data_IF_478291251021
#
_entry.id   IF_478291251021
#
_cell.length_a   1.000
_cell.length_b   1.000
_cell.length_c   1.000
_cell.angle_alpha   90.00
_cell.angle_beta   90.00
_cell.angle_gamma   90.00
#
_symmetry.space_group_name_H-M   'P 1'
#
loop_
_entity.id
_entity.type
_entity.pdbx_description
1 polymer ?
#
# COMPACT_ATOMS: atom_id res chain seq x y z
N UNK A 1 -5.38 -6.63 -6.24
CA UNK A 1 -4.77 -5.53 -5.62
C UNK A 1 -5.66 -5.06 -5.07
N UNK A 2 -5.84 -4.46 -4.11
CA UNK A 2 -6.78 -3.19 -3.20
C UNK A 2 -5.92 -2.44 -3.15
N UNK A 3 -6.09 -1.08 -3.29
CA UNK A 3 -5.45 0.04 -2.73
C UNK A 3 -5.99 1.44 -2.92
N UNK A 4 -6.08 2.52 -2.44
CA UNK A 4 -6.69 3.55 -2.23
C UNK A 4 -6.44 4.19 -4.05
N UNK A 5 -5.26 4.30 -4.56
CA UNK A 5 -4.75 4.71 -5.33
C UNK A 5 -3.80 4.10 -6.29
N UNK A 6 -4.00 4.14 -7.61
CA UNK A 6 -3.33 3.71 -9.08
C UNK A 6 -2.14 4.94 -9.23
N UNK A 7 -1.15 4.26 -10.10
CA UNK A 7 -0.46 5.18 -10.41
C UNK A 7 -0.79 6.54 -11.07
N UNK A 8 -1.86 7.01 -11.58
CA UNK A 8 -2.88 7.67 -12.67
C UNK A 8 -3.27 8.56 -11.54
N UNK A 9 -3.70 8.45 -10.32
CA UNK A 9 -3.76 9.55 -9.26
C UNK A 9 -3.16 10.42 -9.13
N UNK A 10 -3.81 11.81 -9.45
CA UNK A 10 -2.61 13.05 -8.93
C UNK A 10 -2.16 13.21 -7.51
N UNK A 11 -2.36 12.00 -6.78
CA UNK A 11 -1.94 12.11 -5.46
C UNK A 11 -1.09 11.04 -5.27
N UNK A 12 -0.67 10.07 -6.18
CA UNK A 12 0.15 9.07 -6.21
C UNK A 12 1.45 9.39 -5.58
N UNK A 13 2.23 8.71 -5.51
CA UNK A 13 3.02 8.69 -4.09
C UNK A 13 4.38 7.50 -4.48
N UNK A 14 5.38 7.09 -3.52
CA UNK A 14 6.56 6.09 -3.44
C UNK A 14 5.73 4.84 -3.53
N UNK A 15 4.43 4.46 -2.41
CA UNK A 15 3.86 3.88 -2.48
C UNK A 15 3.33 3.13 -3.73
N UNK A 16 2.37 3.97 -4.29
CA UNK A 16 2.02 3.55 -5.52
C UNK A 16 2.85 3.10 -6.89
N UNK A 17 4.14 3.64 -6.85
CA UNK A 17 5.18 3.65 -7.53
C UNK A 17 5.18 1.76 -7.37
N UNK A 18 5.99 1.45 -5.99
CA UNK A 18 6.46 0.58 -5.41
C UNK A 18 5.52 -0.51 -5.83
N UNK A 19 4.12 -0.62 -5.57
CA UNK A 19 3.41 -1.45 -5.91
C UNK A 19 3.20 -1.91 -7.60
N UNK A 20 3.00 -0.45 -8.19
CA UNK A 20 3.53 -0.60 -9.61
C UNK A 20 4.53 -1.46 -10.30
N UNK A 21 5.63 -1.09 -9.60
CA UNK A 21 6.40 -2.24 -9.95
C UNK A 21 6.89 -3.53 -9.62
N UNK A 22 5.91 -4.48 -8.71
CA UNK A 22 6.01 -5.53 -8.02
C UNK A 22 4.35 -6.10 -9.08
N UNK A 23 3.43 -5.22 -8.79
CA UNK A 23 2.87 -5.65 -10.30
C UNK A 23 2.89 -6.25 -11.36
N UNK A 24 3.93 -4.97 -12.16
CA UNK A 24 4.44 -5.52 -13.42
C UNK A 24 5.32 -6.72 -13.35
N UNK A 25 6.23 -7.20 -12.43
CA UNK A 25 6.98 -8.20 -12.27
C UNK A 25 5.76 -9.68 -12.01
N UNK A 26 4.53 -9.51 -11.57
CA UNK A 26 3.41 -10.33 -11.80
C UNK A 26 3.13 -10.70 -13.31
N UNK A 27 2.73 -9.27 -14.02
CA UNK A 27 2.97 -9.70 -15.28
C UNK A 27 3.72 -10.28 -16.34
N UNK A 28 4.93 -9.96 -15.62
CA UNK A 28 6.16 -10.61 -16.93
C UNK A 28 6.22 -11.94 -16.87
N UNK A 29 5.32 -12.37 -15.23
CA UNK A 29 5.62 -13.67 -15.23
C UNK A 29 4.58 -14.32 -15.40
N UNK A 30 3.40 -14.18 -16.20
CA UNK A 30 2.58 -14.55 -16.89
C UNK A 30 1.14 -14.52 -15.58
N UNK A 31 0.97 -13.86 -14.69
CA UNK A 31 -0.08 -13.73 -13.88
C UNK A 31 -0.93 -12.82 -14.45
N UNK A 32 -2.77 -12.59 -14.56
CA UNK A 32 -3.51 -11.87 -15.04
C UNK A 32 -3.58 -10.90 -13.41
N UNK A 33 -3.34 -9.70 -13.61
CA UNK A 33 -3.46 -8.60 -12.55
C UNK A 33 -4.57 -7.77 -12.91
N UNK A 34 -5.40 -7.08 -11.77
CA UNK A 34 -6.15 -6.38 -11.53
C UNK A 34 -5.66 -5.81 -9.97
N UNK A 35 -5.81 -4.32 -10.20
CA UNK A 35 -5.99 -3.11 -9.54
C UNK A 35 -7.33 -2.27 -8.87
N UNK A 36 -7.88 -2.63 -8.31
CA UNK A 36 -9.07 -1.84 -8.02
C UNK A 36 -8.37 -0.70 -6.69
N UNK A 37 -8.95 0.42 -7.27
CA UNK A 37 -8.62 2.03 -6.69
C UNK A 37 -9.41 2.53 -6.53
N UNK A 38 -9.82 4.07 -6.06
CA UNK A 38 -10.93 4.82 -5.88
C UNK A 38 -10.98 5.36 -7.06
N UNK A 39 -11.83 5.99 -7.47
CA UNK A 39 -12.54 7.10 -8.28
C UNK A 39 -11.88 8.17 -7.94
N UNK A 40 -11.50 9.20 -9.17
CA UNK A 40 -11.01 10.51 -8.61
C UNK A 40 -11.42 10.78 -10.42
N UNK A 41 -11.83 12.35 -9.86
CA UNK A 41 -11.84 13.23 -10.95
C UNK A 41 -10.91 13.30 -11.77
N UNK A 42 -11.60 13.32 -13.36
CA UNK A 42 -10.52 12.60 -14.72
C UNK A 42 -9.93 11.27 -15.02
N UNK A 43 -10.29 10.85 -14.10
CA UNK A 43 -9.99 9.19 -13.93
C UNK A 43 -11.01 7.70 -14.94
N UNK A 44 -10.39 7.32 -15.66
CA UNK A 44 -10.82 6.44 -16.49
C UNK A 44 -11.60 5.14 -15.66
N UNK A 45 -12.73 4.84 -15.44
CA UNK A 45 -13.03 3.85 -14.56
C UNK A 45 -12.86 2.44 -14.81
N UNK A 46 -12.08 2.27 -16.06
CA UNK A 46 -11.00 1.09 -16.03
C UNK A 46 -10.40 1.57 -16.99
N UNK A 47 -9.32 1.04 -17.09
CA UNK A 47 -8.01 1.56 -18.00
C UNK A 47 -6.62 -0.06 -18.11
N UNK A 48 -5.97 -0.23 -18.57
CA UNK A 48 -4.74 -1.19 -18.86
C UNK A 48 -3.81 -0.27 -18.67
N UNK A 49 -2.86 -0.15 -17.71
CA UNK A 49 -1.68 0.02 -17.28
C UNK A 49 -0.40 -0.96 -17.10
N UNK A 50 0.57 -0.83 -17.81
CA UNK A 50 1.21 -1.75 -18.00
C UNK A 50 1.13 -3.59 -17.99
N UNK A 51 0.05 -3.55 -18.41
CA UNK A 51 -0.28 -5.20 -18.76
C UNK A 51 -1.36 -5.31 -17.21
N UNK A 52 -1.54 -4.47 -16.55
CA UNK A 52 -2.66 -4.43 -15.33
C UNK A 52 -3.89 -3.98 -15.69
N UNK A 53 -5.16 -4.42 -15.30
CA UNK A 53 -6.43 -4.18 -15.63
C UNK A 53 -6.39 -3.01 -14.21
N UNK A 54 -6.48 -1.83 -14.29
CA UNK A 54 -7.14 -0.62 -12.70
C UNK A 54 -8.26 -0.44 -13.45
N UNK A 55 -8.87 -1.06 -12.08
CA UNK A 55 -10.57 -0.63 -11.92
C UNK A 55 -10.50 0.38 -11.12
N UNK A 56 -11.87 1.56 -11.31
CA UNK A 56 -11.51 2.65 -10.60
C UNK A 56 -13.28 2.83 -9.92
N UNK A 57 -13.55 2.71 -8.64
CA UNK A 57 -14.78 2.38 -8.40
C UNK A 57 -14.97 3.13 -6.66
N UNK A 58 -16.18 4.01 -6.59
CA UNK A 58 -15.70 4.28 -5.08
C UNK A 58 -15.41 5.95 -4.58
N UNK A 59 -15.07 6.09 -3.67
CA UNK A 59 -14.73 7.07 -3.18
C UNK A 59 -13.98 6.63 -1.35
N UNK A 60 -12.84 7.35 -0.92
CA UNK A 60 -12.56 7.22 0.33
C UNK A 60 -13.31 6.15 1.54
N UNK A 61 -14.43 6.56 1.48
CA UNK A 61 -15.22 5.43 2.38
C UNK A 61 -16.08 4.69 1.63
N UNK A 62 -16.21 4.56 0.66
CA UNK A 62 -17.64 3.97 -0.43
C UNK A 62 -16.52 2.72 -1.22
N UNK A 63 -15.51 2.55 -1.47
CA UNK A 63 -14.81 2.19 -2.62
C UNK A 63 -14.42 0.34 -2.13
N UNK A 64 -14.36 0.20 -0.78
CA UNK A 64 -14.45 -1.11 -0.33
C UNK A 64 -15.79 -2.18 -0.44
N UNK A 65 -16.90 -1.09 -0.33
CA UNK A 65 -18.14 -1.56 -0.14
C UNK A 65 -18.16 -1.90 -2.12
N UNK A 66 -17.57 -0.90 -2.87
CA UNK A 66 -17.63 -1.23 -4.35
C UNK A 66 -16.91 -2.41 -4.83
N UNK A 67 -15.79 -3.02 -4.29
CA UNK A 67 -14.48 -3.95 -4.32
C UNK A 67 -15.26 -5.06 -4.04
N UNK A 68 -15.77 -5.07 -2.95
CA UNK A 68 -16.68 -6.02 -2.73
C UNK A 68 -17.49 -7.04 -3.29
N UNK A 69 -18.35 -6.09 -4.10
CA UNK A 69 -19.61 -6.35 -4.70
C UNK A 69 -19.16 -6.59 -6.03
N UNK A 70 -18.15 -5.77 -6.72
CA UNK A 70 -17.25 -6.37 -7.44
C UNK A 70 -16.48 -7.45 -7.57
N UNK A 71 -15.95 -7.98 -6.98
CA UNK A 71 -15.20 -8.98 -6.81
C UNK A 71 -16.36 -10.48 -6.29
N UNK A 72 -17.22 -9.89 -5.99
CA UNK A 72 -18.44 -11.24 -6.11
C UNK A 72 -18.74 -11.49 -7.24
N UNK A 73 -19.12 -10.76 -8.46
CA UNK A 73 -19.31 -10.80 -9.78
C UNK A 73 -18.11 -11.53 -10.24
N UNK A 74 -17.24 -11.41 -10.19
CA UNK A 74 -16.28 -12.16 -10.83
C UNK A 74 -15.53 -13.60 -10.63
N UNK A 75 -14.80 -14.29 -11.90
CA UNK A 75 -14.27 -15.76 -11.54
C UNK A 75 -13.39 -15.66 -10.00
N UNK A 76 -13.45 -16.27 -9.29
CA UNK A 76 -12.66 -16.28 -8.22
C UNK A 76 -11.05 -16.11 -8.59
N UNK A 77 -10.21 -15.22 -7.61
CA UNK A 77 -8.79 -14.83 -7.69
C UNK A 77 -8.38 -16.33 -6.99
N UNK A 78 -6.97 -15.87 -7.34
CA UNK A 78 -6.12 -16.97 -6.86
C UNK A 78 -5.68 -16.38 -5.21
N UNK A 79 -5.52 -15.07 -5.56
CA UNK A 79 -4.66 -13.96 -4.48
C UNK A 79 -5.22 -12.56 -4.85
N UNK A 80 -6.04 -12.40 -3.14
CA UNK A 80 -6.31 -11.07 -2.91
C UNK A 80 -5.43 -9.75 -1.95
N UNK A 81 -4.52 -9.44 -2.41
CA UNK A 81 -3.58 -8.28 -2.15
C UNK A 81 -4.29 -7.23 -1.30
N UNK A 82 -4.72 -7.16 -0.05
CA UNK A 82 -5.36 -5.96 0.64
C UNK A 82 -4.04 -4.63 0.89
N UNK A 83 -3.82 -3.99 0.69
CA UNK A 83 -3.16 -2.56 0.80
C UNK A 83 -3.58 -1.77 1.73
N UNK A 84 -3.07 -1.95 2.71
CA UNK A 84 -4.11 -0.54 3.70
C UNK A 84 -2.90 0.96 3.95
N UNK A 85 -3.73 1.74 3.96
CA UNK A 85 -2.94 2.57 4.56
C UNK A 85 -3.90 3.68 5.48
N UNK A 86 -4.41 3.68 6.42
CA UNK A 86 -5.52 3.65 7.57
C UNK A 86 -6.60 3.55 7.39
N UNK A 87 -7.71 3.23 6.41
CA UNK A 87 -8.62 2.68 6.05
C UNK A 87 -8.78 1.25 5.13
N UNK A 88 -8.78 0.03 5.74
CA UNK A 88 -8.40 -1.12 5.22
C UNK A 88 -9.81 -1.04 4.25
N UNK A 89 -9.47 -2.79 3.34
CA UNK A 89 -10.40 -2.84 2.02
C UNK A 89 -10.92 -3.86 3.13
N UNK A 90 -10.93 -4.36 3.95
CA UNK A 90 -11.82 -5.79 5.28
C UNK A 90 -12.10 -7.33 4.18
N UNK A 91 -11.12 -7.28 3.28
CA UNK A 91 -10.29 -8.12 2.25
C UNK A 91 -10.58 -9.58 3.08
N UNK A 92 -10.41 -9.49 4.23
CA UNK A 92 -10.53 -11.12 5.25
C UNK A 92 -11.75 -11.24 5.29
N UNK A 93 -12.81 -10.28 5.61
CA UNK A 93 -14.37 -10.30 6.00
C UNK A 93 -14.54 -11.12 4.50
N UNK A 94 -14.07 -11.23 3.47
CA UNK A 94 -15.04 -11.53 2.25
C UNK A 94 -14.10 -12.43 1.27
N UNK A 95 -12.84 -12.50 1.81
CA UNK A 95 -12.31 -13.26 0.95
C UNK A 95 -10.87 -13.87 1.89
N UNK A 96 -11.22 -14.77 2.83
CA UNK A 96 -10.44 -15.02 3.86
C UNK A 96 -8.91 -15.62 3.51
N UNK A 97 -9.58 -16.80 3.06
CA UNK A 97 -8.51 -18.02 2.74
C UNK A 97 -7.60 -17.55 1.54
N UNK A 98 -7.44 -16.75 0.71
CA UNK A 98 -6.78 -15.83 -0.37
C UNK A 98 -6.35 -14.47 -0.23
N UNK A 99 -6.14 -13.94 1.30
CA UNK A 99 -5.89 -12.64 1.29
C UNK A 99 -4.66 -12.61 2.16
N UNK A 100 -4.25 -11.51 1.69
CA UNK A 100 -2.80 -11.26 1.73
C UNK A 100 -2.71 -9.54 2.19
N UNK A 101 -2.31 -9.00 3.05
CA UNK A 101 -2.77 -7.80 3.74
C UNK A 101 -0.75 -6.74 3.62
N UNK A 102 -1.41 -6.36 2.64
CA UNK A 102 -0.12 -5.23 2.45
C UNK A 102 0.21 -3.98 3.03
N UNK A 103 0.78 -3.43 4.15
CA UNK A 103 1.46 -2.24 4.60
C UNK A 103 3.22 -1.84 4.79
N UNK A 104 2.98 -0.14 4.34
CA UNK A 104 3.80 0.29 4.27
C UNK A 104 4.45 0.74 5.79
N UNK A 105 3.38 1.15 6.22
CA UNK A 105 3.96 1.58 7.95
C UNK A 105 2.57 1.74 8.87
N UNK A 106 3.00 1.32 10.35
CA UNK A 106 1.90 1.25 11.07
C UNK A 106 2.23 2.96 11.27
N UNK A 107 0.79 3.88 11.40
CA UNK A 107 0.74 5.16 11.72
C UNK A 107 1.16 5.44 13.46
N UNK A 108 0.67 4.18 14.36
CA UNK A 108 0.74 4.03 15.80
C UNK A 108 0.44 5.66 15.79
N UNK A 109 1.78 6.44 16.72
CA UNK A 109 2.12 8.09 17.56
C UNK A 109 2.16 8.50 16.11
N UNK A 110 2.29 8.42 14.67
CA UNK A 110 2.09 9.39 13.67
C UNK A 110 0.83 10.22 13.27
N UNK A 111 0.03 9.45 13.95
CA UNK A 111 -1.74 10.15 14.20
C UNK A 111 -1.55 11.35 15.26
N UNK A 112 -0.72 11.34 15.96
CA UNK A 112 -0.55 12.73 16.60
C UNK A 112 0.34 14.23 16.08
N UNK A 113 1.02 13.56 15.39
CA UNK A 113 1.42 14.46 14.10
C UNK A 113 0.45 15.01 13.63
N UNK A 114 -0.62 14.39 12.90
CA UNK A 114 -1.45 14.42 12.12
C UNK A 114 -2.86 15.30 12.53
N UNK A 115 -3.19 14.73 13.22
CA UNK A 115 -4.64 15.02 14.13
C UNK A 115 -4.55 15.43 15.72
N UNK A 116 -5.63 16.59 15.82
CA UNK A 116 -5.50 16.99 17.45
C UNK A 116 -6.12 15.94 17.96
N UNK A 117 -6.59 16.01 19.64
CA UNK A 117 -7.62 15.39 19.80
C UNK A 117 -8.56 15.71 19.57
N UNK A 118 -9.99 15.24 19.58
CA UNK A 118 -9.58 13.69 20.22
C UNK A 118 -9.32 12.76 18.85
N UNK A 119 -9.30 13.17 17.60
CA UNK A 119 -9.21 12.27 16.05
C UNK A 119 -7.57 11.37 15.90
N UNK A 120 -7.07 12.30 16.85
CA UNK A 120 -5.59 11.13 16.84
C UNK A 120 -6.29 10.20 17.62
N UNK A 121 -7.07 10.38 18.59
CA UNK A 121 -6.93 8.70 19.85
C UNK A 121 -7.94 7.84 18.99
N UNK A 122 -8.93 8.32 18.14
CA UNK A 122 -9.97 7.82 17.61
C UNK A 122 -8.89 6.85 16.05
N UNK A 123 -8.09 7.58 15.58
CA UNK A 123 -6.95 6.78 14.97
C UNK A 123 -6.34 5.65 15.28
N UNK A 124 -5.67 6.05 16.32
CA UNK A 124 -5.12 4.87 16.82
C UNK A 124 -5.77 3.83 17.65
N UNK A 125 -6.91 4.26 18.15
CA UNK A 125 -7.83 3.04 18.48
C UNK A 125 -8.37 2.34 17.24
N UNK A 126 -8.67 2.81 15.98
CA UNK A 126 -9.35 2.02 14.91
C UNK A 126 -8.28 1.20 14.50
N UNK A 127 -7.44 1.86 14.06
CA UNK A 127 -5.76 1.23 13.67
C UNK A 127 -6.13 -0.28 14.30
N UNK A 128 -5.69 -0.31 15.75
CA UNK A 128 -5.31 -1.17 16.62
C UNK A 128 -6.56 -2.41 16.61
N UNK A 129 -8.02 -1.84 16.37
CA UNK A 129 -9.18 -2.58 16.26
C UNK A 129 -9.08 -3.17 14.73
N UNK A 130 -8.48 -2.73 13.49
CA UNK A 130 -8.07 -3.04 12.47
C UNK A 130 -7.11 -4.26 12.12
N UNK A 131 -6.03 -3.94 13.06
CA UNK A 131 -4.89 -4.79 12.94
C UNK A 131 -4.99 -6.17 13.92
N UNK A 132 -6.10 -6.16 14.60
CA UNK A 132 -6.73 -7.21 15.50
C UNK A 132 -7.07 -8.35 14.56
N UNK A 133 -8.11 -7.21 13.92
CA UNK A 133 -9.08 -8.24 12.64
C UNK A 133 -7.82 -9.04 11.65
N UNK A 134 -7.29 -8.31 11.63
CA UNK A 134 -6.41 -9.01 10.68
C UNK A 134 -4.85 -10.01 11.11
N UNK A 135 -5.23 -10.22 12.81
CA UNK A 135 -3.98 -10.96 13.33
C UNK A 135 -4.17 -12.18 13.00
N UNK A 136 -4.27 -12.57 12.07
CA UNK A 136 -4.48 -14.02 11.48
C UNK A 136 -4.00 -14.44 9.79
N UNK A 137 -4.01 -12.83 9.12
CA UNK A 137 -4.01 -12.65 7.92
C UNK A 137 -2.65 -12.44 7.89
N UNK A 138 -1.88 -13.52 7.06
CA UNK A 138 -0.05 -12.74 6.64
C UNK A 138 -0.26 -11.60 6.27
N UNK A 139 0.60 -11.03 6.49
CA UNK A 139 1.18 -9.56 6.29
C UNK A 139 2.50 -9.89 5.53
N UNK A 140 2.51 -8.46 4.51
CA UNK A 140 3.59 -8.00 4.24
C UNK A 140 4.26 -7.00 4.47
N UNK A 141 5.46 -6.53 4.56
CA UNK A 141 6.11 -5.33 4.69
C UNK A 141 7.40 -5.41 4.30
N UNK A 142 8.14 -4.04 4.20
CA UNK A 142 9.41 -4.05 3.48
C UNK A 142 10.37 -3.67 4.38
N UNK A 143 10.33 -2.99 6.07
CA UNK A 143 10.83 -2.87 7.09
C UNK A 143 11.44 -3.44 8.44
N UNK A 144 11.74 -3.87 9.00
CA UNK A 144 12.10 -4.07 10.62
C UNK A 144 11.38 -3.51 11.07
N UNK A 145 11.17 -2.41 11.15
CA UNK A 145 10.50 -1.62 12.04
C UNK A 145 9.22 -1.76 11.94
N UNK A 146 8.53 -1.49 10.79
CA UNK A 146 6.84 -2.29 10.64
C UNK A 146 6.76 -3.45 10.97
N UNK A 147 7.60 -4.31 10.51
CA UNK A 147 7.50 -5.76 10.81
C UNK A 147 7.26 -5.97 12.89
N UNK A 148 8.30 -5.84 13.23
CA UNK A 148 7.79 -5.16 14.95
C UNK A 148 6.80 -4.45 15.35
N UNK A 149 6.35 -3.40 14.73
CA UNK A 149 5.33 -2.88 15.15
C UNK A 149 4.05 -3.45 15.13
N UNK A 150 3.91 -4.60 13.91
CA UNK A 150 3.02 -5.59 13.73
C UNK A 150 2.76 -6.66 14.39
N UNK A 151 4.26 -7.84 14.49
CA UNK A 151 4.14 -8.35 15.81
C UNK A 151 3.51 -8.16 17.32
N UNK A 152 4.14 -6.33 17.96
CA UNK A 152 3.38 -6.02 18.65
C UNK A 152 2.06 -5.67 18.84
N UNK A 153 1.62 -5.48 17.61
CA UNK A 153 0.28 -5.19 17.30
C UNK A 153 -1.10 -7.02 17.53
N UNK A 154 0.20 -7.93 17.68
CA UNK A 154 -0.18 -9.43 17.68
C UNK A 154 -0.49 -10.14 16.13
N UNK A 155 0.37 -9.44 15.09
CA UNK A 155 -0.06 -10.22 13.82
C UNK A 155 1.19 -11.54 13.75
N UNK A 156 0.84 -12.61 13.39
CA UNK A 156 0.98 -13.37 13.46
C UNK A 156 2.35 -13.90 12.14
N UNK A 157 1.84 -13.97 11.27
CA UNK A 157 2.43 -14.25 9.93
C UNK A 157 3.09 -12.87 9.27
N UNK A 158 4.63 -12.38 9.11
CA UNK A 158 4.70 -11.80 8.55
C UNK A 158 5.95 -11.64 7.66
N UNK A 159 5.61 -11.83 6.35
CA UNK A 159 6.49 -11.68 5.52
C UNK A 159 7.35 -10.28 5.06
N UNK A 160 8.94 -10.18 5.45
CA UNK A 160 9.38 -9.08 4.81
C UNK A 160 9.95 -8.94 3.42
N UNK A 161 9.42 -8.23 2.83
CA UNK A 161 10.34 -8.10 1.11
C UNK A 161 10.76 -6.46 0.95
N UNK A 162 11.95 -6.18 0.98
CA UNK A 162 12.20 -4.81 0.68
C UNK A 162 11.90 -4.57 -0.02
N UNK A 163 12.41 -3.03 -0.41
CA UNK A 163 11.86 -2.18 -1.81
C UNK A 163 13.06 -2.06 -2.49
N UNK A 164 12.97 -2.81 -3.97
CA UNK A 164 13.70 -2.59 -4.99
C UNK A 164 13.91 -0.72 -5.27
N UNK A 165 15.46 -0.77 -5.85
CA UNK A 165 15.53 0.59 -6.13
C UNK A 165 15.81 0.33 -7.55
N UNK A 166 15.39 1.39 -8.14
CA UNK A 166 14.98 1.09 -10.02
C UNK A 166 16.56 1.99 -10.43
N UNK A 167 17.47 2.39 -9.15
CA UNK A 167 18.77 3.84 -9.66
C UNK A 167 20.02 2.65 -9.82
N UNK A 168 20.39 2.81 -10.53
CA UNK A 168 21.97 2.27 -11.20
C UNK A 168 22.77 2.94 -10.17
N UNK A 169 23.70 2.53 -9.32
CA UNK A 169 24.82 2.59 -8.51
C UNK A 169 25.62 2.75 -9.30
N UNK A 170 26.77 4.29 -9.00
CA UNK A 170 27.32 4.93 -9.69
C UNK A 170 28.55 3.48 -9.19
N UNK A 171 29.75 3.37 -10.20
CA UNK A 171 30.89 2.48 -10.41
C UNK A 171 31.46 3.26 -9.58
N UNK A 172 31.78 4.49 -9.67
CA UNK A 172 33.31 5.12 -8.99
C UNK A 172 32.12 6.90 -8.60
N UNK A 173 32.36 6.89 -7.34
CA UNK A 173 32.01 8.19 -6.59
C UNK A 173 32.93 9.67 -6.94
N UNK A 174 32.41 10.50 -7.59
CA UNK A 174 33.49 11.61 -8.36
C UNK A 174 33.85 12.12 -6.48
N UNK A 175 35.07 12.42 -6.88
CA UNK A 175 35.83 13.33 -5.50
C UNK A 175 34.67 14.87 -5.66
N UNK A 176 34.68 14.88 -4.35
CA UNK A 176 34.11 16.11 -3.94
C UNK A 176 35.02 16.85 -3.05
N UNK A 177 35.22 17.94 -3.58
CA UNK A 177 35.69 18.98 -2.80
C UNK A 177 34.80 19.66 -1.85
N UNK A 178 35.12 19.43 -0.34
CA UNK A 178 34.33 20.40 0.35
C UNK A 178 34.68 21.72 0.57
N UNK A 179 33.75 22.53 -0.58
CA UNK A 179 33.76 23.84 -0.41
C UNK A 179 33.21 24.48 0.43
N UNK A 180 33.47 25.73 1.48
CA UNK A 180 32.30 26.72 2.37
C UNK A 180 32.43 27.60 1.25
N UNK A 181 30.67 27.81 1.12
CA UNK A 181 29.80 26.79 3.03
C UNK A 181 29.66 25.57 2.72
N UNK A 182 29.59 24.15 3.06
CA UNK A 182 28.80 23.18 3.10
C UNK A 182 27.48 23.52 2.52
N UNK A 183 27.17 22.37 1.16
CA UNK A 183 25.64 22.05 0.79
C UNK A 183 25.18 20.80 1.21
N UNK A 184 24.04 21.49 1.95
CA UNK A 184 23.01 19.99 2.36
C UNK A 184 21.78 20.29 1.22
N UNK A 185 21.46 18.90 0.93
CA UNK A 185 20.66 18.76 -0.04
C UNK A 185 19.11 17.96 1.11
N UNK A 186 17.71 18.24 1.05
CA UNK A 186 16.98 17.18 1.44
C UNK A 186 15.81 17.09 0.70
N UNK A 187 15.58 15.88 0.27
CA UNK A 187 14.31 15.93 -0.56
C UNK A 187 13.62 14.88 0.40
N UNK A 188 12.11 15.13 0.58
CA UNK A 188 11.21 14.89 1.61
C UNK A 188 9.83 15.09 0.44
N UNK A 189 8.58 14.56 0.96
CA UNK A 189 7.44 14.92 0.60
C UNK A 189 6.47 14.84 2.15
#
# INVERSE_FOLDING_TARGET
>A
MLNWRDPRNPLAGGAERVTLAYLRGLVERGHEVTWFANAFPGGAPEEKIDGIRVLREGGKFTAWLAARKWHSEQDPFDLVIDQHHGIPWYAPNWCPDKCVAYIHEVLGPIWDAFYPWPLNAIGRWQERLTLRQYSEVPFWTASDYTRELLTEQGVETIVQIPYGVATRALEELPEKELDEPLRLITVSR
#
